data_IF_161867656170
#
_entry.id   IF_161867656170
#
_cell.length_a   1.000
_cell.length_b   1.000
_cell.length_c   1.000
_cell.angle_alpha   90.00
_cell.angle_beta   90.00
_cell.angle_gamma   90.00
#
_symmetry.space_group_name_H-M   'P 1'
#
loop_
_entity.id
_entity.type
_entity.pdbx_description
1 polymer ?
#
# COMPACT_ATOMS: atom_id res chain seq x y z
N UNK A 1 -10.80 -13.18 9.18
CA UNK A 1 -11.05 -11.86 9.12
C UNK A 1 -10.64 -11.02 9.70
N UNK A 2 -10.11 -10.62 10.90
CA UNK A 2 -9.70 -9.42 11.44
C UNK A 2 -8.17 -9.78 11.04
N UNK A 3 -7.26 -10.70 11.52
CA UNK A 3 -6.02 -10.69 11.10
C UNK A 3 -6.04 -10.55 9.67
N UNK A 4 -6.41 -11.12 8.95
CA UNK A 4 -6.54 -10.66 7.02
C UNK A 4 -6.32 -9.17 7.44
N UNK A 5 -7.64 -8.53 7.58
CA UNK A 5 -7.79 -6.86 7.32
C UNK A 5 -6.44 -5.99 8.19
N UNK A 6 -6.08 -6.44 9.31
CA UNK A 6 -4.39 -5.97 9.90
C UNK A 6 -3.50 -6.37 9.25
N UNK A 7 -3.02 -7.44 8.63
CA UNK A 7 -2.10 -7.45 7.58
C UNK A 7 -2.15 -6.65 6.33
N UNK A 8 -3.56 -6.79 5.65
CA UNK A 8 -3.29 -6.02 4.67
C UNK A 8 -3.02 -4.77 5.02
N UNK A 9 -3.63 -4.01 5.97
CA UNK A 9 -3.87 -2.43 6.51
C UNK A 9 -2.39 -2.01 6.76
N UNK A 10 -1.14 -3.30 7.06
CA UNK A 10 -0.10 -2.94 7.71
C UNK A 10 0.74 -2.53 6.58
N UNK A 11 0.44 -3.92 5.25
CA UNK A 11 1.31 -4.43 3.99
C UNK A 11 0.90 -2.74 3.34
N UNK A 12 -0.48 -2.38 2.62
CA UNK A 12 -0.54 -1.39 2.31
C UNK A 12 -0.28 0.07 2.74
N UNK A 13 -1.17 -0.01 3.54
CA UNK A 13 -1.39 0.94 4.41
C UNK A 13 0.31 1.54 5.24
N UNK A 14 0.55 0.95 6.26
CA UNK A 14 1.81 0.71 6.75
C UNK A 14 2.87 1.01 6.10
N UNK A 15 3.13 -0.20 5.32
CA UNK A 15 4.35 -0.16 4.44
C UNK A 15 4.45 0.66 2.99
N UNK A 16 3.87 0.18 2.26
CA UNK A 16 3.61 0.33 0.84
C UNK A 16 3.45 2.29 0.55
N UNK A 17 2.62 2.40 1.60
CA UNK A 17 1.75 3.69 1.38
C UNK A 17 2.90 4.65 1.80
N UNK A 18 2.61 4.69 3.64
CA UNK A 18 3.43 5.45 4.22
C UNK A 18 4.99 5.10 4.31
N UNK A 19 5.31 4.41 4.43
CA UNK A 19 6.97 4.15 4.18
C UNK A 19 7.03 4.23 2.94
N UNK A 20 6.99 3.16 1.95
CA UNK A 20 7.73 3.39 0.46
C UNK A 20 7.28 4.50 -0.07
N UNK A 21 6.27 5.17 0.04
CA UNK A 21 5.87 6.30 -0.72
C UNK A 21 6.34 7.80 -0.27
N UNK A 22 6.10 8.27 1.18
CA UNK A 22 6.04 9.25 1.69
C UNK A 22 7.55 8.98 3.11
N UNK A 23 7.89 8.04 3.17
CA UNK A 23 9.22 8.00 4.44
C UNK A 23 8.62 8.13 5.42
N UNK A 24 7.01 8.45 5.53
CA UNK A 24 6.64 8.82 6.87
C UNK A 24 7.20 7.94 8.95
N UNK A 25 8.18 6.78 8.68
CA UNK A 25 7.80 6.09 9.46
C UNK A 25 9.66 5.51 8.73
N UNK A 26 10.49 4.67 9.76
CA UNK A 26 11.47 3.88 9.33
C UNK A 26 11.38 2.45 9.69
N UNK A 27 11.56 1.70 9.37
CA UNK A 27 11.88 0.16 9.95
C UNK A 27 12.69 -0.21 10.09
N UNK A 28 13.09 -0.85 10.95
CA UNK A 28 14.14 -1.49 10.47
C UNK A 28 14.66 -2.56 9.72
N UNK A 29 15.65 -2.76 9.21
CA UNK A 29 15.86 -3.28 7.65
C UNK A 29 15.23 -4.79 7.93
N UNK A 30 15.52 -5.42 8.88
CA UNK A 30 14.73 -6.79 9.27
C UNK A 30 13.23 -6.57 8.52
N UNK A 31 12.38 -5.50 9.19
CA UNK A 31 11.05 -5.52 9.45
C UNK A 31 10.95 -4.79 7.48
N UNK A 32 11.41 -3.97 7.28
CA UNK A 32 11.50 -4.05 5.56
C UNK A 32 11.66 -4.93 5.01
N UNK A 33 12.58 -5.58 4.90
CA UNK A 33 12.87 -7.12 3.91
C UNK A 33 11.49 -7.98 4.09
N UNK A 34 11.15 -8.70 5.38
CA UNK A 34 9.86 -9.25 5.90
C UNK A 34 8.61 -8.25 4.94
N UNK A 35 8.23 -6.95 5.36
CA UNK A 35 7.36 -6.47 4.33
C UNK A 35 7.71 -6.46 2.96
N UNK A 36 8.43 -6.03 2.62
CA UNK A 36 8.98 -6.67 1.13
C UNK A 36 8.79 -8.23 0.24
N UNK A 37 9.16 -8.96 1.06
CA UNK A 37 8.77 -10.22 1.28
C UNK A 37 7.24 -10.89 0.82
N UNK A 38 6.54 -10.19 2.15
CA UNK A 38 5.37 -10.40 2.05
C UNK A 38 4.12 -9.79 1.21
N UNK A 39 4.63 -8.44 0.20
CA UNK A 39 4.13 -8.09 -0.41
C UNK A 39 4.10 -8.99 -1.24
N UNK A 40 5.29 -9.17 -1.98
CA UNK A 40 5.63 -10.40 -3.19
C UNK A 40 4.67 -11.49 -2.78
N UNK A 41 5.39 -12.36 -1.79
CA UNK A 41 4.40 -13.30 -1.28
C UNK A 41 2.82 -13.47 -1.65
N UNK A 42 2.12 -12.29 -1.12
CA UNK A 42 0.85 -12.01 -1.40
C UNK A 42 0.53 -11.50 -2.97
N UNK A 43 1.49 -11.48 -3.92
CA UNK A 43 1.02 -10.77 -4.91
C UNK A 43 0.73 -9.13 -4.96
N UNK A 44 0.79 -8.59 -3.63
CA UNK A 44 0.61 -7.11 -3.53
C UNK A 44 1.15 -6.47 -4.40
N UNK A 45 1.15 -4.65 -5.02
CA UNK A 45 1.32 -4.31 -6.13
C UNK A 45 3.32 -4.06 -5.90
N UNK A 46 4.05 -4.42 -6.58
CA UNK A 46 5.45 -4.37 -6.04
C UNK A 46 5.50 -2.81 -5.86
N UNK A 47 6.38 -3.16 -4.64
CA UNK A 47 6.61 -1.59 -3.96
C UNK A 47 6.87 -0.11 -4.89
N UNK A 48 7.70 -0.41 -5.47
CA UNK A 48 8.20 0.62 -6.77
C UNK A 48 7.48 1.17 -7.36
N UNK A 49 6.65 0.18 -7.97
CA UNK A 49 5.36 0.85 -8.59
C UNK A 49 4.48 1.08 -8.08
N UNK A 50 3.85 0.83 -6.91
CA UNK A 50 2.79 1.69 -5.86
C UNK A 50 3.03 2.44 -5.67
N UNK A 51 5.03 2.93 -4.95
CA UNK A 51 4.85 4.24 -4.88
C UNK A 51 5.34 5.07 -5.74
N UNK A 52 5.45 4.83 -6.90
CA UNK A 52 5.06 5.40 -8.27
C UNK A 52 4.14 6.18 -8.30
N UNK A 53 3.07 5.09 -8.63
CA UNK A 53 1.38 5.73 -8.90
C UNK A 53 1.50 6.59 -7.69
N UNK A 54 1.39 6.29 -6.43
CA UNK A 54 0.81 6.95 -6.02
C UNK A 54 1.12 8.63 -5.26
N UNK A 55 2.95 8.51 -5.62
CA UNK A 55 3.34 9.52 -5.61
C UNK A 55 3.38 10.58 -6.54
N UNK A 56 2.33 10.11 -7.99
CA UNK A 56 1.76 10.51 -9.02
C UNK A 56 0.54 11.59 -8.99
N UNK A 57 -0.42 10.60 -8.13
CA UNK A 57 -1.48 10.46 -7.58
C UNK A 57 -1.36 12.23 -6.45
N UNK A 58 -0.13 12.26 -5.91
CA UNK A 58 0.01 13.60 -4.79
C UNK A 58 0.24 14.83 -5.84
N UNK A 59 0.80 14.08 -6.89
CA UNK A 59 1.31 15.60 -7.59
C UNK A 59 0.02 16.29 -8.60
N UNK A 60 -0.74 15.26 -9.07
CA UNK A 60 -1.56 15.33 -10.05
C UNK A 60 -3.24 15.24 -9.56
N UNK A 61 -3.26 14.92 -8.06
CA UNK A 61 -4.67 14.63 -7.45
C UNK A 61 -5.57 15.49 -7.97
N UNK A 62 -6.44 14.73 -8.00
CA UNK A 62 -8.15 14.88 -8.90
C UNK A 62 -8.08 15.87 -10.29
N UNK A 63 -6.90 15.30 -10.97
CA UNK A 63 -6.91 16.21 -12.04
C UNK A 63 -6.66 15.27 -13.25
N UNK A 64 -7.09 15.37 -14.65
CA UNK A 64 -6.53 14.51 -16.02
C UNK A 64 -5.49 13.82 -15.91
N UNK A 65 -4.54 13.88 -14.94
CA UNK A 65 -3.29 13.80 -15.34
C UNK A 65 -3.26 12.46 -13.74
N UNK A 66 -3.71 12.73 -12.75
CA UNK A 66 -4.14 11.69 -11.78
C UNK A 66 -4.13 10.02 -12.04
N UNK A 67 -2.81 9.64 -12.00
CA UNK A 67 -3.01 8.17 -12.23
C UNK A 67 -4.30 7.18 -11.93
N UNK A 68 -4.71 7.70 -10.44
CA UNK A 68 -6.09 6.36 -10.09
C UNK A 68 -6.91 7.58 -9.21
N UNK A 69 -8.15 7.33 -8.75
CA UNK A 69 -9.21 7.83 -8.26
C UNK A 69 -10.08 7.79 -9.23
N UNK A 70 -11.22 8.66 -8.50
CA UNK A 70 -12.80 9.52 -9.18
C UNK A 70 -12.69 9.63 -10.95
N UNK A 71 -11.70 10.02 -11.34
CA UNK A 71 -11.30 10.38 -12.86
C UNK A 71 -11.12 9.36 -13.46
N UNK A 72 -10.94 8.18 -13.36
CA UNK A 72 -11.06 6.74 -13.57
C UNK A 72 -11.87 5.69 -13.50
N UNK A 73 -12.37 4.66 -14.57
CA UNK A 73 -13.08 3.59 -13.71
C UNK A 73 -12.55 2.56 -12.88
N UNK A 74 -13.37 1.98 -12.48
CA UNK A 74 -12.79 0.97 -11.03
C UNK A 74 -11.91 -0.01 -11.90
N UNK A 75 -11.77 -0.33 -13.42
CA UNK A 75 -10.88 -1.34 -13.89
C UNK A 75 -9.52 -0.86 -14.42
N UNK A 76 -9.67 0.64 -14.68
CA UNK A 76 -8.26 1.53 -14.58
C UNK A 76 -7.64 1.57 -13.60
N UNK A 77 -8.23 2.15 -12.68
CA UNK A 77 -7.80 1.82 -10.79
C UNK A 77 -6.99 0.29 -10.83
N UNK A 78 -7.31 -0.80 -10.76
CA UNK A 78 -7.05 -1.51 -10.60
C UNK A 78 -5.54 -1.72 -12.11
N UNK A 79 -5.94 -1.85 -13.03
CA UNK A 79 -4.77 -2.19 -14.21
C UNK A 79 -3.26 -0.94 -13.83
N UNK A 80 -3.82 0.59 -13.48
CA UNK A 80 -2.49 1.13 -12.74
C UNK A 80 -1.61 0.73 -11.84
N UNK A 81 -1.93 0.13 -10.78
CA UNK A 81 -1.77 -0.35 -9.57
C UNK A 81 -0.96 -1.92 -9.96
N UNK A 82 -1.77 -2.31 -10.46
CA UNK A 82 -1.18 -3.61 -10.73
C UNK A 82 -0.81 -4.63 -12.34
N UNK A 83 -1.10 -4.17 -13.08
CA UNK A 83 -0.36 -4.59 -14.08
C UNK A 83 0.59 -3.93 -15.18
N UNK A 84 0.33 -2.42 -15.09
CA UNK A 84 0.77 -1.15 -15.31
C UNK A 84 1.05 0.00 -14.95
N UNK A 85 1.70 -0.44 -13.54
CA UNK A 85 2.37 1.28 -12.80
C UNK A 85 3.39 2.22 -13.69
N UNK A 86 2.91 3.42 -13.78
CA UNK A 86 4.34 4.32 -14.26
C UNK A 86 5.30 4.69 -13.21
N UNK A 87 6.57 4.24 -13.79
CA UNK A 87 7.72 4.33 -13.08
C UNK A 87 8.75 5.25 -12.87
N UNK A 88 7.63 6.54 -13.38
CA UNK A 88 8.57 7.89 -13.67
C UNK A 88 8.61 8.73 -12.45
N UNK A 89 7.50 8.02 -11.30
CA UNK A 89 7.94 8.88 -9.87
C UNK A 89 8.30 7.94 -8.89
N UNK A 90 9.58 6.64 -9.02
CA UNK A 90 10.21 6.17 -8.08
C UNK A 90 11.05 7.16 -7.31
N UNK A 91 11.02 6.67 -5.70
CA UNK A 91 11.99 7.63 -5.25
C UNK A 91 13.25 6.79 -5.69
N UNK A 92 14.31 7.64 -5.35
CA UNK A 92 15.48 7.28 -5.87
C UNK A 92 16.31 6.30 -5.23
N UNK A 93 16.10 6.72 -3.65
CA UNK A 93 16.39 5.90 -2.60
C UNK A 93 16.14 4.48 -2.85
N UNK A 94 14.77 3.73 -3.45
CA UNK A 94 14.28 2.40 -4.05
C UNK A 94 15.07 1.86 -4.89
N UNK A 95 15.50 2.55 -6.11
CA UNK A 95 16.15 2.50 -7.38
C UNK A 95 17.86 1.98 -6.78
N UNK A 96 18.36 2.39 -5.65
CA UNK A 96 19.67 2.00 -5.60
C UNK A 96 19.70 1.13 -4.67
N UNK A 97 18.11 0.31 -4.02
CA UNK A 97 18.03 -0.41 -3.15
C UNK A 97 18.51 -2.03 -3.59
N UNK A 98 19.17 -3.03 -3.54
CA UNK A 98 19.24 -4.22 -4.24
C UNK A 98 17.46 -4.73 -3.60
N UNK A 99 17.46 -4.61 -2.67
CA UNK A 99 15.96 -5.16 -2.15
C UNK A 99 14.66 -4.83 -2.94
N UNK A 100 14.51 -4.03 -3.52
CA UNK A 100 13.45 -3.39 -4.48
C UNK A 100 13.57 -3.33 -5.38
N UNK A 101 14.92 -3.43 -6.02
CA UNK A 101 15.69 -4.11 -7.22
C UNK A 101 15.35 -5.78 -7.73
N UNK A 102 15.39 -6.87 -6.70
CA UNK A 102 15.57 -8.10 -6.78
C UNK A 102 13.77 -8.18 -6.61
N UNK A 103 13.13 -7.07 -5.91
CA UNK A 103 11.58 -7.67 -6.11
C UNK A 103 11.19 -7.08 -7.28
N UNK A 104 11.45 -6.41 -8.21
CA UNK A 104 10.69 -5.53 -9.33
C UNK A 104 11.16 -6.89 -10.14
N UNK A 105 12.28 -7.70 -10.28
CA UNK A 105 12.85 -8.44 -11.14
C UNK A 105 11.92 -9.88 -11.00
N UNK A 106 12.08 -10.68 -10.05
CA UNK A 106 11.37 -11.75 -9.49
C UNK A 106 9.90 -12.17 -8.80
N UNK A 107 9.37 -10.80 -8.91
CA UNK A 107 8.27 -10.28 -8.51
C UNK A 107 6.81 -11.60 -9.00
N UNK A 108 6.78 -11.46 -10.19
CA UNK A 108 6.05 -13.18 -10.38
C UNK A 108 6.03 -13.66 -10.18
N UNK A 109 7.40 -14.46 -10.34
CA UNK A 109 8.22 -15.87 -9.93
C UNK A 109 7.94 -15.82 -8.66
N UNK A 110 7.78 -15.15 -7.55
CA UNK A 110 7.86 -15.77 -6.12
C UNK A 110 6.33 -15.77 -6.42
N UNK A 111 6.15 -14.42 -6.45
CA UNK A 111 4.34 -14.82 -6.09
C UNK A 111 3.40 -16.05 -6.54
N UNK A 112 3.86 -16.25 -8.16
CA UNK A 112 2.93 -17.41 -8.25
C UNK A 112 3.67 -18.42 -7.75
N UNK A 113 5.01 -19.37 -7.25
CA UNK A 113 5.61 -20.05 -6.37
C UNK A 113 5.10 -20.11 -5.17
N UNK A 114 4.93 -19.09 -4.39
CA UNK A 114 4.19 -18.76 -3.02
C UNK A 114 2.64 -18.98 -3.43
N UNK A 115 2.03 -18.84 -4.31
CA UNK A 115 0.36 -19.24 -4.41
C UNK A 115 -0.02 -21.28 -4.58
N UNK A 116 1.25 -21.08 -5.27
CA UNK A 116 1.74 -23.10 -5.97
C UNK A 116 1.51 -23.81 -4.46
N UNK A 117 2.45 -23.33 -3.83
CA UNK A 117 2.93 -23.60 -2.59
C UNK A 117 1.87 -23.42 -1.81
N UNK A 118 0.80 -22.55 -1.23
CA UNK A 118 0.15 -22.13 -0.54
C UNK A 118 -1.04 -23.19 -1.12
N UNK A 119 -1.33 -23.69 -2.25
CA UNK A 119 -1.95 -24.55 -2.93
C UNK A 119 -1.91 -25.87 -2.62
N UNK A 120 -0.55 -26.50 -2.61
CA UNK A 120 -0.47 -27.34 -2.52
C UNK A 120 -0.47 -28.21 -0.95
N UNK A 121 -0.71 -26.76 -0.01
CA UNK A 121 -0.45 -27.04 1.80
C UNK A 121 -1.67 -26.92 2.15
N UNK A 122 -3.05 -26.79 0.89
CA UNK A 122 -4.21 -26.87 1.81
C UNK A 122 -4.39 -25.35 1.93
N UNK A 123 -4.02 -24.24 2.28
CA UNK A 123 -4.10 -23.19 2.35
C UNK A 123 -4.01 -21.73 0.83
N UNK A 124 -4.43 -22.23 0.02
CA UNK A 124 -4.55 -21.62 -1.08
C UNK A 124 -5.51 -20.62 -1.15
N UNK A 125 -6.86 -21.33 -0.97
CA UNK A 125 -8.67 -20.00 -0.34
C UNK A 125 -7.66 -18.59 0.20
N UNK A 126 -6.87 -19.37 1.07
CA UNK A 126 -6.78 -18.14 2.41
C UNK A 126 -5.54 -17.07 1.69
N UNK A 127 -4.64 -18.06 0.86
CA UNK A 127 -3.92 -17.26 0.08
C UNK A 127 -4.30 -15.91 -0.62
N UNK A 128 -5.02 -16.67 -1.48
CA UNK A 128 -6.59 -15.81 -2.88
C UNK A 128 -6.95 -15.21 -1.53
N UNK A 129 -7.61 -15.23 -0.95
CA UNK A 129 -7.89 -14.05 0.09
C UNK A 129 -7.84 -13.09 0.64
N UNK A 130 -6.37 -13.01 1.03
CA UNK A 130 -5.62 -12.27 1.09
C UNK A 130 -5.12 -10.78 0.15
N UNK A 131 -4.92 -11.30 -1.30
CA UNK A 131 -5.31 -11.04 -2.18
C UNK A 131 -6.16 -10.33 -2.92
N UNK A 132 -7.16 -10.57 -2.65
CA UNK A 132 -8.65 -10.20 -2.92
C UNK A 132 -9.12 -9.19 -2.12
N UNK A 133 -8.60 -9.23 -1.01
CA UNK A 133 -9.19 -7.81 0.42
C UNK A 133 -8.20 -7.18 -0.33
N UNK A 134 -7.03 -6.87 -0.46
CA UNK A 134 -5.67 -6.07 -0.76
C UNK A 134 -6.15 -5.58 -1.74
N UNK A 135 -6.86 -6.50 -2.91
CA UNK A 135 -7.27 -5.38 -4.25
C UNK A 135 -8.61 -4.88 -4.03
N UNK A 136 -9.71 -5.25 -3.28
CA UNK A 136 -10.69 -4.56 -3.38
C UNK A 136 -10.34 -3.19 -1.96
N UNK A 137 -9.64 -3.08 -0.91
CA UNK A 137 -9.03 -2.90 -0.16
C UNK A 137 -8.89 -0.65 -0.62
N UNK A 138 -7.82 -1.23 -1.68
CA UNK A 138 -6.92 -0.21 -2.71
C UNK A 138 -8.12 0.40 -3.48
N UNK A 139 -8.78 -0.66 -4.35
CA UNK A 139 -9.40 0.04 -5.01
C UNK A 139 -10.60 0.92 -4.83
N UNK A 140 -11.14 0.71 -3.81
CA UNK A 140 -12.07 1.33 -3.43
C UNK A 140 -11.69 2.59 -2.34
N UNK A 141 -11.07 2.23 -1.68
CA UNK A 141 -10.19 3.30 -0.64
C UNK A 141 -9.85 4.79 -1.66
N UNK A 142 -9.26 4.06 -2.96
CA UNK A 142 -9.23 5.17 -3.95
C UNK A 142 -10.20 6.17 -4.28
N UNK A 143 -11.33 5.35 -4.79
CA UNK A 143 -12.57 5.81 -4.55
C UNK A 143 -12.98 6.99 -3.53
N UNK A 144 -13.34 6.15 -2.39
CA UNK A 144 -14.47 6.57 -1.47
C UNK A 144 -13.07 8.10 -0.39
N UNK A 145 -11.90 8.02 -1.05
CA UNK A 145 -10.92 8.84 0.15
C UNK A 145 -11.45 10.30 -1.06
N UNK A 146 -11.51 10.37 -2.45
CA UNK A 146 -11.95 11.59 -3.24
C UNK A 146 -13.17 11.57 -3.57
N UNK A 147 -14.21 10.87 -2.79
CA UNK A 147 -15.55 11.59 -3.45
C UNK A 147 -15.86 12.79 -4.31
N UNK A 148 -16.33 13.56 -5.43
CA UNK A 148 -16.76 14.26 -5.98
C UNK A 148 -15.24 15.33 -5.94
N UNK A 149 -14.06 14.40 -6.57
CA UNK A 149 -13.36 15.05 -6.84
C UNK A 149 -11.91 15.45 -5.77
N UNK A 150 -12.53 15.22 -4.59
CA UNK A 150 -11.71 16.13 -3.43
C UNK A 150 -11.08 14.81 -2.40
N UNK A 151 -9.87 15.08 -1.57
CA UNK A 151 -9.86 14.42 -0.93
C UNK A 151 -10.70 14.21 0.66
N UNK A 152 -11.12 14.05 1.14
CA UNK A 152 -11.96 13.89 2.57
C UNK A 152 -11.54 13.04 4.11
N UNK A 153 -12.32 13.10 4.86
CA UNK A 153 -12.36 12.27 5.99
C UNK A 153 -13.40 11.90 6.58
N UNK A 154 -13.22 10.31 6.31
CA UNK A 154 -14.18 9.82 7.03
C UNK A 154 -13.89 8.82 8.25
N UNK A 155 -14.41 9.44 9.18
CA UNK A 155 -13.46 8.81 10.44
C UNK A 155 -14.53 7.33 10.82
N UNK A 156 -15.73 7.13 10.19
CA UNK A 156 -16.17 6.04 10.73
C UNK A 156 -16.32 4.92 9.74
N UNK A 157 -16.25 4.88 8.25
CA UNK A 157 -15.54 4.19 7.72
C UNK A 157 -13.79 3.86 7.50
N UNK A 158 -13.10 4.68 8.51
CA UNK A 158 -11.82 4.64 8.64
C UNK A 158 -11.68 3.03 9.68
N UNK A 159 -12.28 2.74 10.40
CA UNK A 159 -12.21 1.56 10.89
C UNK A 159 -11.62 0.45 10.20
N UNK A 160 -12.89 0.06 8.82
CA UNK A 160 -12.72 -0.72 7.61
C UNK A 160 -11.54 -0.62 7.00
N UNK A 161 -11.12 0.93 6.65
CA UNK A 161 -10.03 1.21 5.74
C UNK A 161 -8.62 1.01 6.50
N UNK A 162 -8.96 1.22 7.93
CA UNK A 162 -7.05 1.02 8.80
C UNK A 162 -6.98 2.36 8.68
N UNK A 163 -7.81 3.50 8.75
CA UNK A 163 -7.55 4.79 9.09
C UNK A 163 -7.31 5.40 7.81
N UNK A 164 -6.82 4.87 6.56
CA UNK A 164 -6.99 5.75 5.43
C UNK A 164 -7.77 6.90 4.87
N UNK A 165 -9.08 6.39 5.79
CA UNK A 165 -10.07 7.48 5.29
C UNK A 165 -10.17 8.47 5.68
N UNK A 166 -9.21 9.10 6.69
CA UNK A 166 -8.78 9.92 7.20
C UNK A 166 -7.89 11.01 6.27
N UNK A 167 -7.95 10.63 4.54
CA UNK A 167 -7.78 10.90 3.37
C UNK A 167 -7.20 12.71 3.30
N UNK A 168 -8.17 13.50 3.47
CA UNK A 168 -7.56 14.96 3.78
C UNK A 168 -6.59 15.40 4.50
N UNK A 169 -6.30 14.28 5.77
CA UNK A 169 -5.49 14.89 7.20
C UNK A 169 -4.13 14.33 6.09
N UNK A 170 -4.22 12.87 5.49
CA UNK A 170 -3.01 12.07 4.42
C UNK A 170 -2.34 13.15 3.44
N UNK A 171 -3.44 13.88 2.78
CA UNK A 171 -3.08 15.02 1.85
C UNK A 171 -2.46 15.98 2.09
N UNK A 172 -3.32 16.79 3.13
CA UNK A 172 -2.29 17.67 3.57
C UNK A 172 -0.93 17.51 4.27
N UNK A 173 -0.32 16.62 4.84
CA UNK A 173 0.62 15.92 5.60
C UNK A 173 1.25 14.53 5.38
N UNK A 174 1.78 14.33 4.10
CA UNK A 174 1.77 13.01 3.90
C UNK A 174 3.22 12.48 4.24
N UNK A 175 3.87 12.85 4.92
CA UNK A 175 5.06 12.85 5.73
C UNK A 175 4.65 12.24 7.17
N UNK A 176 3.47 12.40 7.89
CA UNK A 176 2.86 12.16 9.19
C UNK A 176 2.62 10.56 8.99
N UNK A 177 3.18 10.16 10.11
CA UNK A 177 3.03 8.36 10.10
C UNK A 177 1.21 7.91 10.70
N UNK A 178 0.54 8.94 11.42
CA UNK A 178 -0.76 8.98 11.77
C UNK A 178 -2.05 9.66 11.39
N UNK A 179 -2.25 8.94 10.26
CA UNK A 179 -3.59 10.50 9.83
C UNK A 179 -4.65 10.46 10.78
N UNK A 180 -5.32 9.98 11.58
CA UNK A 180 -6.39 10.49 12.38
C UNK A 180 -6.49 9.28 13.95
N UNK A 181 -7.80 10.06 14.77
CA UNK A 181 -7.80 8.80 16.00
C UNK A 181 -7.70 7.48 15.69
N UNK A 182 -8.55 6.64 14.54
CA UNK A 182 -8.53 5.39 14.63
C UNK A 182 -7.50 5.11 13.45
N UNK A 183 -6.82 4.48 13.45
CA UNK A 183 -5.31 4.07 12.47
C UNK A 183 -4.57 2.81 12.93
N UNK A 184 -5.19 2.02 12.67
CA UNK A 184 -4.57 0.54 13.13
C UNK A 184 -3.84 0.44 12.60
N UNK A 185 -2.63 0.64 11.40
CA UNK A 185 -1.49 0.77 11.33
C UNK A 185 -0.47 1.13 11.82
N UNK A 186 -1.07 2.52 12.49
CA UNK A 186 -0.21 3.26 13.00
C UNK A 186 -0.07 2.74 14.82
N UNK A 187 -1.70 2.09 15.61
CA UNK A 187 -1.49 2.01 16.59
C UNK A 187 -1.08 0.66 16.95
N UNK A 188 -1.49 -0.07 16.05
CA UNK A 188 -0.82 -1.96 16.22
C UNK A 188 0.73 -2.25 15.88
N UNK A 189 1.55 -1.47 15.13
CA UNK A 189 2.62 -1.29 14.09
C UNK A 189 3.84 -0.29 14.29
N UNK A 190 3.49 1.06 13.59
CA UNK A 190 4.36 1.82 13.50
C UNK A 190 4.44 2.38 14.54
N UNK A 191 3.69 2.51 15.28
CA UNK A 191 4.50 3.07 16.70
C UNK A 191 5.06 2.09 17.66
N UNK A 192 5.14 1.07 17.08
CA UNK A 192 6.41 0.22 17.52
C UNK A 192 7.49 -0.11 16.68
N UNK A 193 7.61 -0.44 15.53
CA UNK A 193 8.69 -0.52 14.42
C UNK A 193 9.23 0.24 14.36
N UNK A 194 8.70 1.84 14.70
CA UNK A 194 9.66 2.66 13.86
C UNK A 194 11.08 3.30 14.99
N UNK A 195 12.10 2.73 14.36
CA UNK A 195 13.12 2.92 14.62
C UNK A 195 13.74 4.77 14.44
N UNK A 196 13.55 5.21 14.64
CA UNK A 196 13.60 6.43 14.43
C UNK A 196 13.12 7.19 16.09
N UNK A 197 12.52 6.58 16.49
CA UNK A 197 12.25 6.94 18.08
C UNK A 197 13.11 7.00 19.06
N UNK A 198 14.26 5.60 18.95
CA UNK A 198 15.31 5.27 19.06
C UNK A 198 16.73 6.44 19.07
N UNK A 199 16.55 7.52 18.61
CA UNK A 199 17.57 7.94 18.44
C UNK A 199 17.39 9.71 19.17
#
# INVERSE_FOLDING_TARGET
AIGTNLLVGYLISGFQHRYCSHKSWQPSRFVEGLSVFLTTFFLLTPCMGWASVHRLHHRYTDTEKDPHGNVHSIFDNFMVFNINPPVTSIPRWMIRDRLYGFQARYYWEIGLLSGALMFLLGYGMLWASVIAVAYIFQVTLNILGHPERSPVNNALLSVLYSGELYHKNHHQKPARPQFGLIDAPYQFFIRFLDVRKDR
#
